data_IF_019370955775
#
_entry.id   IF_019370955775
#
_cell.length_a   1.000
_cell.length_b   1.000
_cell.length_c   1.000
_cell.angle_alpha   90.00
_cell.angle_beta   90.00
_cell.angle_gamma   90.00
#
_symmetry.space_group_name_H-M   'P 1'
#
loop_
_entity.id
_entity.type
_entity.pdbx_description
1 polymer ?
#
# COMPACT_ATOMS: atom_id res chain seq x y z
N UNK A 1 -5.51 -7.69 12.24
CA UNK A 1 -4.33 -7.98 11.27
C UNK A 1 -4.48 -6.38 10.21
N UNK A 2 -3.31 -5.32 10.92
CA UNK A 2 -3.40 -3.92 10.14
C UNK A 2 -2.50 -3.76 9.43
N UNK A 3 -1.54 -4.41 9.22
CA UNK A 3 -0.67 -4.35 7.89
C UNK A 3 -0.52 -5.65 7.04
N UNK A 4 -0.63 -5.56 5.60
CA UNK A 4 -0.36 -6.65 4.68
C UNK A 4 0.54 -6.23 3.95
N UNK A 5 1.72 -7.03 3.95
CA UNK A 5 2.55 -7.81 3.59
C UNK A 5 2.68 -8.38 2.10
N UNK A 6 3.00 -7.73 1.30
CA UNK A 6 2.82 -8.02 -0.81
C UNK A 6 3.71 -8.15 -0.91
N UNK A 7 4.81 -9.03 -1.00
CA UNK A 7 6.43 -9.18 -2.13
C UNK A 7 6.30 -9.90 -3.18
N UNK A 8 6.58 -8.62 -4.43
CA UNK A 8 6.53 -9.03 -5.57
C UNK A 8 8.30 -9.03 -5.97
N UNK A 9 8.82 -10.19 -6.19
CA UNK A 9 10.09 -10.51 -6.40
C UNK A 9 9.61 -11.08 -8.29
N UNK A 10 11.13 -10.88 -9.15
CA UNK A 10 11.17 -11.26 -10.03
C UNK A 10 11.75 -12.66 -9.83
N UNK A 11 11.12 -13.72 -10.63
CA UNK A 11 11.68 -15.07 -10.75
C UNK A 11 11.90 -15.18 -12.10
N UNK A 12 13.42 -15.41 -12.67
CA UNK A 12 14.31 -15.01 -14.04
C UNK A 12 13.12 -16.07 -14.89
N UNK A 13 12.97 -17.28 -14.58
CA UNK A 13 11.86 -18.63 -15.00
C UNK A 13 10.79 -17.77 -16.07
N UNK A 14 10.50 -17.18 -15.04
CA UNK A 14 9.06 -16.46 -15.56
C UNK A 14 8.97 -15.28 -15.61
N UNK A 15 9.97 -14.43 -16.12
CA UNK A 15 10.19 -13.44 -16.84
C UNK A 15 9.44 -12.99 -17.80
N UNK A 16 9.28 -13.96 -18.86
CA UNK A 16 8.71 -13.59 -20.16
C UNK A 16 7.72 -13.39 -20.20
N UNK A 17 6.65 -14.14 -18.93
CA UNK A 17 4.83 -14.18 -18.46
C UNK A 17 4.89 -12.19 -18.76
N UNK A 18 5.84 -11.82 -18.11
CA UNK A 18 5.13 -10.21 -17.16
C UNK A 18 5.20 -9.22 -18.89
N UNK A 19 4.00 -8.58 -18.81
CA UNK A 19 3.46 -8.26 -19.39
C UNK A 19 4.42 -6.46 -20.03
N UNK A 20 5.53 -6.59 -18.84
CA UNK A 20 6.54 -5.55 -18.84
C UNK A 20 8.04 -6.30 -19.35
N UNK A 21 8.83 -5.26 -20.42
CA UNK A 21 9.91 -5.75 -21.08
C UNK A 21 11.21 -6.56 -19.89
N UNK A 22 11.42 -7.83 -19.92
CA UNK A 22 12.47 -8.54 -19.39
C UNK A 22 13.87 -7.40 -19.00
N UNK A 23 14.64 -6.91 -19.95
CA UNK A 23 15.79 -5.94 -19.36
C UNK A 23 15.13 -4.45 -18.23
N UNK A 24 13.60 -4.36 -18.19
CA UNK A 24 13.05 -3.55 -17.41
C UNK A 24 12.80 -4.06 -15.47
N UNK A 25 12.19 -5.53 -16.24
CA UNK A 25 12.89 -5.96 -15.13
C UNK A 25 13.84 -6.61 -14.06
N UNK A 26 15.00 -6.05 -14.41
CA UNK A 26 15.68 -7.19 -14.12
C UNK A 26 16.04 -6.80 -12.63
N UNK A 27 15.96 -7.46 -11.80
CA UNK A 27 16.52 -7.15 -10.53
C UNK A 27 15.27 -6.75 -9.48
N UNK A 28 14.20 -6.72 -10.11
CA UNK A 28 12.91 -6.52 -9.05
C UNK A 28 12.58 -7.21 -8.03
N UNK A 29 12.40 -6.34 -7.07
CA UNK A 29 12.11 -7.03 -5.45
C UNK A 29 11.30 -6.08 -4.44
N UNK A 30 10.00 -5.81 -4.76
CA UNK A 30 9.40 -4.97 -4.12
C UNK A 30 8.82 -5.54 -3.68
N UNK A 31 8.72 -4.77 -1.92
CA UNK A 31 7.58 -5.41 -0.81
C UNK A 31 6.54 -4.09 -0.74
N UNK A 32 5.66 -4.60 -1.03
CA UNK A 32 4.67 -3.68 -0.45
C UNK A 32 4.10 -3.87 1.00
N UNK A 33 3.81 -2.64 1.60
CA UNK A 33 3.42 -2.68 2.83
C UNK A 33 1.95 -2.13 3.42
N UNK A 34 1.22 -2.23 3.19
CA UNK A 34 -0.51 -1.63 2.91
C UNK A 34 -1.18 -1.64 4.44
N UNK A 35 -1.55 -0.60 4.37
CA UNK A 35 -2.89 -0.31 6.05
C UNK A 35 -3.68 -0.96 5.51
N UNK A 36 -4.27 -1.77 6.37
CA UNK A 36 -5.27 -2.84 5.85
C UNK A 36 -6.92 -2.78 6.76
N UNK A 37 -6.81 -1.72 7.75
CA UNK A 37 -8.01 -1.43 8.73
C UNK A 37 -8.14 -0.21 9.01
N UNK A 38 -7.91 0.50 8.02
CA UNK A 38 -8.04 2.31 8.34
C UNK A 38 -8.63 2.96 7.02
N UNK A 39 -8.44 4.19 6.90
CA UNK A 39 -8.93 5.14 5.32
C UNK A 39 -10.14 4.38 4.85
N UNK A 40 -10.31 4.99 3.79
CA UNK A 40 -11.72 5.10 2.92
C UNK A 40 -12.41 4.03 2.65
N UNK A 41 -11.92 2.85 3.03
CA UNK A 41 -13.04 1.56 3.04
C UNK A 41 -13.80 1.20 4.48
N UNK A 42 -13.32 1.74 5.62
CA UNK A 42 -13.30 1.68 6.94
C UNK A 42 -14.41 3.27 7.54
N UNK A 43 -13.73 4.86 6.81
CA UNK A 43 -13.90 5.78 7.95
C UNK A 43 -15.66 5.55 7.13
N UNK A 44 -16.12 6.86 7.78
CA UNK A 44 -17.69 7.17 7.78
C UNK A 44 -17.89 7.12 6.09
N UNK A 45 -19.07 6.73 6.14
CA UNK A 45 -20.24 6.82 4.89
C UNK A 45 -21.24 6.67 4.69
N UNK A 46 -21.84 7.17 3.62
CA UNK A 46 -23.63 7.38 3.33
C UNK A 46 -23.74 6.76 1.70
N UNK A 47 -24.78 6.15 1.66
CA UNK A 47 -25.43 5.29 0.32
C UNK A 47 -26.16 6.19 -0.26
N UNK A 48 -26.48 5.92 -1.29
CA UNK A 48 -27.11 6.73 -2.94
C UNK A 48 -28.59 6.26 -1.93
N UNK A 49 -29.74 6.74 -1.67
CA UNK A 49 -30.68 6.26 -0.97
C UNK A 49 -31.11 6.73 0.58
N UNK A 50 -30.23 7.03 0.62
CA UNK A 50 -29.89 8.01 2.25
C UNK A 50 -30.30 9.32 1.90
N UNK A 51 -30.44 10.32 1.06
CA UNK A 51 -30.71 11.78 0.40
C UNK A 51 -30.21 11.60 -1.10
N UNK A 52 -29.85 13.03 -0.90
CA UNK A 52 -29.55 13.25 -2.65
C UNK A 52 -27.92 12.99 -3.14
N UNK A 53 -27.11 12.97 -1.66
CA UNK A 53 -25.83 12.50 -2.20
C UNK A 53 -25.13 11.82 -1.22
N UNK A 54 -24.21 10.96 -2.24
CA UNK A 54 -23.53 9.75 -1.33
C UNK A 54 -21.87 10.53 -1.29
N UNK A 55 -21.24 9.65 -0.21
CA UNK A 55 -20.12 9.92 0.51
C UNK A 55 -19.20 8.73 1.06
N UNK A 56 -17.55 8.75 0.80
CA UNK A 56 -16.89 7.71 1.70
C UNK A 56 -15.88 8.88 2.23
N UNK A 57 -15.72 8.10 3.17
CA UNK A 57 -14.74 9.11 4.35
C UNK A 57 -13.05 8.62 4.17
N UNK A 58 -12.15 9.40 3.78
CA UNK A 58 -10.64 8.62 4.09
C UNK A 58 -10.49 9.42 5.40
N UNK A 59 -10.06 8.90 6.10
CA UNK A 59 -9.64 9.52 7.48
C UNK A 59 -8.65 8.24 7.88
N UNK A 60 -7.28 8.61 8.69
CA UNK A 60 -6.27 7.91 9.50
C UNK A 60 -5.78 8.71 11.13
N UNK A 61 -5.96 7.91 11.79
CA UNK A 61 -5.66 8.75 13.42
C UNK A 61 -4.10 8.18 13.39
N UNK A 62 -3.43 9.10 13.69
CA UNK A 62 -1.83 9.22 14.32
C UNK A 62 -1.10 7.86 14.19
N UNK A 63 -1.93 6.71 15.13
CA UNK A 63 -1.40 5.70 16.00
C UNK A 63 -2.18 4.18 14.60
N UNK A 64 -2.84 4.82 14.30
CA UNK A 64 -2.99 3.48 12.77
C UNK A 64 -1.79 3.81 11.85
N UNK A 65 -1.14 4.78 11.69
CA UNK A 65 -0.01 5.62 10.37
C UNK A 65 1.24 4.83 11.26
N UNK A 66 1.88 5.37 12.57
CA UNK A 66 2.33 4.83 12.86
C UNK A 66 3.09 3.15 12.98
N UNK A 67 1.59 2.56 13.32
CA UNK A 67 1.78 1.21 13.39
C UNK A 67 2.59 0.46 11.90
N UNK A 68 1.82 0.70 10.81
CA UNK A 68 2.13 0.36 9.84
C UNK A 68 3.73 0.87 9.42
N UNK A 69 3.60 2.14 9.34
CA UNK A 69 4.92 2.85 9.10
C UNK A 69 6.36 2.03 9.89
N UNK A 70 6.03 1.33 11.41
CA UNK A 70 6.77 0.99 12.23
C UNK A 70 7.14 -0.52 11.48
N UNK A 71 5.81 -1.09 10.62
CA UNK A 71 5.92 -2.67 10.13
C UNK A 71 7.17 -2.04 8.94
N UNK A 72 6.67 -1.39 8.05
CA UNK A 72 7.23 -0.90 6.69
C UNK A 72 9.22 -0.34 7.07
N UNK A 73 8.91 0.22 8.03
CA UNK A 73 10.65 0.55 8.75
C UNK A 73 11.40 -0.72 9.04
N UNK A 74 10.46 -1.75 9.76
CA UNK A 74 11.13 -2.86 9.76
C UNK A 74 11.25 -3.93 8.88
N UNK A 75 10.76 -4.05 7.96
CA UNK A 75 10.58 -4.62 6.91
C UNK A 75 12.14 -4.08 5.80
N UNK A 76 12.00 -2.80 5.64
CA UNK A 76 13.01 -1.92 5.21
C UNK A 76 14.52 -2.55 5.31
N UNK A 77 14.42 -2.57 6.98
CA UNK A 77 15.99 -2.54 7.82
C UNK A 77 16.46 -4.31 7.09
N UNK A 78 15.39 -5.18 7.02
CA UNK A 78 15.48 -6.68 6.97
C UNK A 78 16.07 -6.79 5.36
N UNK A 79 15.70 -6.01 4.74
CA UNK A 79 15.74 -5.94 3.19
C UNK A 79 16.96 -4.99 2.63
N UNK A 80 16.76 -3.97 2.29
CA UNK A 80 17.73 -3.17 1.35
C UNK A 80 18.16 -1.86 1.87
N UNK A 81 17.63 -1.61 3.00
CA UNK A 81 17.68 -0.44 3.92
C UNK A 81 16.77 0.84 3.41
N UNK A 82 15.75 0.66 2.33
CA UNK A 82 15.15 1.63 1.62
C UNK A 82 13.93 1.56 1.72
N UNK A 83 13.11 2.67 2.18
CA UNK A 83 11.69 3.28 1.83
C UNK A 83 11.12 4.00 1.53
N UNK A 84 10.07 3.55 0.82
CA UNK A 84 9.68 4.50 -0.44
C UNK A 84 7.95 4.96 0.44
N UNK A 85 7.72 5.98 1.14
CA UNK A 85 6.67 6.52 1.47
C UNK A 85 5.70 6.90 0.10
N UNK A 86 4.07 6.55 0.03
CA UNK A 86 3.41 7.00 -1.24
C UNK A 86 1.97 7.30 -0.22
N UNK A 87 1.68 8.58 -0.84
CA UNK A 87 0.62 9.71 -0.67
C UNK A 87 0.40 10.70 -1.35
N UNK A 88 -0.50 11.36 -1.09
CA UNK A 88 -1.00 12.44 -1.80
C UNK A 88 -0.61 14.14 -1.01
N UNK A 89 0.11 14.36 -0.59
CA UNK A 89 0.00 15.27 0.92
C UNK A 89 0.69 16.66 -0.01
N UNK A 90 0.34 16.45 -1.22
CA UNK A 90 -0.20 18.00 -2.63
C UNK A 90 -1.58 18.25 -2.47
N UNK A 91 -2.52 17.34 -2.13
CA UNK A 91 -3.85 17.98 -2.11
C UNK A 91 -4.24 17.20 -0.99
N UNK A 92 -4.51 16.47 -0.69
CA UNK A 92 -5.33 15.97 0.37
C UNK A 92 -4.73 15.74 2.18
#
# INVERSE_FOLDING_TARGET
>A
LFANLRPVPLFPALAAFSPVKPERLAGADILFVRELTGGLYFGERREQGEGDAAFDTMSYTVAEVERVGRVAFAAAQARRGKLTSVDKANVL
#
